data_IF_043906146336
#
_entry.id   IF_043906146336
#
_cell.length_a   1.000
_cell.length_b   1.000
_cell.length_c   1.000
_cell.angle_alpha   90.00
_cell.angle_beta   90.00
_cell.angle_gamma   90.00
#
_symmetry.space_group_name_H-M   'P 1'
#
loop_
_entity.id
_entity.type
_entity.pdbx_description
1 polymer ?
#
# COMPACT_ATOMS: atom_id res chain seq x y z
N UNK A 1 -27.06 -11.58 0.36
CA UNK A 1 -25.37 -11.08 0.14
C UNK A 1 -25.62 -9.98 -0.99
N UNK A 2 -25.38 -9.06 -0.75
CA UNK A 2 -25.13 -8.30 -2.26
C UNK A 2 -23.99 -8.79 -3.23
N UNK A 3 -24.32 -8.78 -4.52
CA UNK A 3 -23.53 -8.94 -5.60
C UNK A 3 -22.48 -7.84 -5.79
N UNK A 4 -21.61 -8.32 -5.81
CA UNK A 4 -20.79 -7.24 -6.22
C UNK A 4 -19.52 -7.11 -7.66
N UNK A 5 -20.80 -6.04 -8.34
CA UNK A 5 -19.97 -6.39 -9.45
C UNK A 5 -18.67 -5.37 -9.53
N UNK A 6 -17.76 -5.58 -10.18
CA UNK A 6 -16.28 -5.19 -10.35
C UNK A 6 -16.33 -4.55 -11.62
N UNK A 7 -16.99 -3.11 -11.86
CA UNK A 7 -16.65 -2.74 -13.12
C UNK A 7 -14.69 -2.26 -13.33
N UNK A 8 -14.43 -1.67 -14.37
CA UNK A 8 -13.24 -1.30 -15.04
C UNK A 8 -12.85 -0.14 -14.00
N UNK A 9 -14.14 0.69 -14.13
CA UNK A 9 -13.97 1.98 -13.54
C UNK A 9 -13.70 2.04 -12.27
N UNK A 10 -14.55 0.93 -11.28
CA UNK A 10 -14.41 0.78 -10.06
C UNK A 10 -12.50 -0.13 -9.24
N UNK A 11 -12.77 -0.59 -10.23
CA UNK A 11 -11.05 -1.63 -10.40
C UNK A 11 -10.03 -0.02 -10.21
N UNK A 12 -10.42 0.60 -10.97
CA UNK A 12 -9.20 1.07 -11.57
C UNK A 12 -9.35 2.87 -10.05
N UNK A 13 -10.31 2.63 -9.74
CA UNK A 13 -10.24 3.88 -8.34
C UNK A 13 -9.62 3.49 -7.05
N UNK A 14 -9.91 1.89 -7.29
CA UNK A 14 -9.88 0.71 -5.85
C UNK A 14 -8.19 1.20 -5.90
N UNK A 15 -7.71 0.77 -7.29
CA UNK A 15 -6.13 0.85 -7.63
C UNK A 15 -5.38 2.11 -7.17
N UNK A 16 -6.01 3.25 -7.40
CA UNK A 16 -5.24 4.50 -7.19
C UNK A 16 -5.81 5.07 -5.48
N UNK A 17 -7.13 4.48 -4.94
CA UNK A 17 -7.08 4.67 -3.53
C UNK A 17 -5.68 4.30 -3.15
N UNK A 18 -5.76 2.82 -3.72
CA UNK A 18 -5.17 1.91 -2.41
C UNK A 18 -3.53 2.41 -2.70
N UNK A 19 -3.01 2.99 -3.64
CA UNK A 19 -1.38 3.72 -3.75
C UNK A 19 -1.66 5.29 -2.75
N UNK A 20 -2.94 5.52 -3.22
CA UNK A 20 -2.85 6.98 -2.38
C UNK A 20 -2.60 6.78 -1.08
N UNK A 21 -3.60 6.03 -0.31
CA UNK A 21 -2.98 5.01 1.00
C UNK A 21 -1.36 4.76 1.46
N UNK A 22 -1.05 3.63 0.37
CA UNK A 22 0.32 3.84 0.65
C UNK A 22 0.77 4.88 0.75
N UNK A 23 1.26 5.39 -0.06
CA UNK A 23 1.82 6.97 -0.30
C UNK A 23 1.89 7.65 1.42
N UNK A 24 0.44 7.98 1.77
CA UNK A 24 0.07 8.49 3.31
C UNK A 24 0.69 7.95 3.98
N UNK A 25 0.61 6.36 3.91
CA UNK A 25 0.90 5.80 5.15
C UNK A 25 2.83 5.64 5.29
N UNK A 26 3.06 6.19 4.12
CA UNK A 26 4.79 6.29 3.95
C UNK A 26 5.00 7.51 4.26
N UNK A 27 4.37 8.60 4.22
CA UNK A 27 4.91 10.37 4.78
C UNK A 27 4.77 9.80 6.28
N UNK A 28 3.55 8.95 6.67
CA UNK A 28 2.94 9.68 8.45
C UNK A 28 4.04 8.29 8.76
N UNK A 29 4.74 7.20 8.49
CA UNK A 29 5.80 6.32 8.83
C UNK A 29 7.01 7.10 9.03
N UNK A 30 7.43 7.92 7.71
CA UNK A 30 8.30 8.73 7.77
C UNK A 30 8.88 9.83 8.93
N UNK A 31 7.31 10.80 9.49
CA UNK A 31 7.27 11.92 10.13
C UNK A 31 7.45 10.94 11.24
N UNK A 32 6.71 9.83 11.93
CA UNK A 32 6.86 9.26 13.04
C UNK A 32 8.55 8.90 13.28
N UNK A 33 9.01 8.55 12.22
CA UNK A 33 10.70 8.07 12.71
C UNK A 33 11.51 9.54 13.03
N UNK A 34 10.97 10.59 12.40
CA UNK A 34 11.92 11.96 12.32
C UNK A 34 11.35 11.91 13.95
N UNK A 35 9.91 12.12 14.62
CA UNK A 35 9.84 12.35 15.87
C UNK A 35 10.53 11.62 16.48
N UNK A 36 10.90 10.52 16.77
CA UNK A 36 11.44 9.12 17.54
C UNK A 36 12.76 9.65 17.38
N UNK A 37 13.71 10.06 16.45
CA UNK A 37 15.05 10.81 16.03
C UNK A 37 15.23 11.98 17.09
N UNK A 38 14.44 12.76 17.09
CA UNK A 38 14.72 13.79 17.37
C UNK A 38 14.26 13.90 18.96
N UNK A 39 13.63 13.58 19.36
CA UNK A 39 13.70 12.32 21.00
C UNK A 39 14.59 11.76 21.66
N UNK A 40 14.86 11.03 20.58
CA UNK A 40 16.36 10.18 20.76
C UNK A 40 17.65 11.03 20.80
N UNK A 41 17.76 12.17 20.33
CA UNK A 41 18.86 13.50 20.40
C UNK A 41 18.64 14.01 22.10
N UNK A 42 18.28 13.82 22.66
CA UNK A 42 18.01 14.91 23.55
C UNK A 42 17.53 13.47 25.02
N UNK A 43 17.52 12.69 24.92
CA UNK A 43 17.74 11.07 25.70
C UNK A 43 19.27 10.22 25.56
N UNK A 44 19.54 9.92 26.58
CA UNK A 44 20.88 9.34 27.15
C UNK A 44 20.35 7.87 27.61
N UNK A 45 21.64 6.85 27.45
CA UNK A 45 21.58 5.51 28.18
C UNK A 45 21.02 4.12 27.54
N UNK A 46 20.75 3.62 28.40
CA UNK A 46 20.29 2.25 27.66
C UNK A 46 18.31 2.28 27.02
N UNK A 47 17.87 2.99 27.94
CA UNK A 47 16.83 3.47 27.43
C UNK A 47 16.33 3.77 26.62
N UNK A 48 17.20 4.73 25.87
CA UNK A 48 17.25 5.52 24.60
C UNK A 48 17.86 4.50 23.65
N UNK A 49 19.26 3.91 23.77
CA UNK A 49 19.45 2.75 22.94
C UNK A 49 18.53 2.04 22.60
N UNK A 50 17.61 0.96 23.32
CA UNK A 50 16.56 0.28 23.33
C UNK A 50 15.50 1.22 22.66
N UNK A 51 15.19 2.33 22.77
CA UNK A 51 13.70 3.02 22.10
C UNK A 51 14.32 2.99 20.53
N UNK A 52 15.82 3.64 20.13
CA UNK A 52 16.30 3.82 19.51
C UNK A 52 16.35 2.73 17.95
N UNK A 53 16.87 1.47 18.78
CA UNK A 53 16.66 0.21 18.18
C UNK A 53 15.04 -0.33 17.60
N UNK A 54 14.28 0.03 19.03
CA UNK A 54 12.87 -0.29 18.41
C UNK A 54 12.25 0.35 17.41
N UNK A 55 12.03 1.75 17.26
CA UNK A 55 11.88 2.56 15.80
C UNK A 55 12.57 1.83 14.66
N UNK A 56 13.71 1.74 14.48
CA UNK A 56 14.45 1.02 13.46
C UNK A 56 13.88 -0.25 12.94
N UNK A 57 13.50 -0.77 14.23
CA UNK A 57 12.92 -2.68 13.65
C UNK A 57 11.37 -2.24 12.93
N UNK A 58 10.47 -0.99 13.55
CA UNK A 58 8.95 -0.05 13.73
C UNK A 58 9.44 0.11 12.11
N UNK A 59 9.81 0.74 12.09
CA UNK A 59 10.82 1.79 10.32
C UNK A 59 10.48 0.62 9.02
N UNK A 60 11.61 -0.27 9.42
CA UNK A 60 12.20 -1.95 8.55
C UNK A 60 10.42 -2.32 8.25
N UNK A 61 10.32 -2.69 9.47
CA UNK A 61 8.53 -3.09 9.22
C UNK A 61 7.49 -2.67 8.42
N UNK A 62 7.78 -1.23 8.24
CA UNK A 62 6.78 -0.60 8.26
C UNK A 62 7.42 -0.39 6.62
N UNK A 63 7.98 -0.64 5.73
CA UNK A 63 8.94 -0.48 4.69
C UNK A 63 8.53 -1.73 4.34
N UNK A 64 8.59 -2.89 4.80
CA UNK A 64 8.54 -4.19 4.23
C UNK A 64 7.02 -4.43 4.16
N UNK A 65 6.00 -3.67 4.41
CA UNK A 65 4.91 -3.48 4.99
C UNK A 65 4.14 -2.76 3.28
N UNK A 66 4.97 -1.61 3.14
CA UNK A 66 4.68 -0.59 1.61
C UNK A 66 5.29 -1.92 0.52
N UNK A 67 6.36 -2.37 0.75
CA UNK A 67 6.53 -3.36 -0.28
C UNK A 67 5.33 -4.54 -0.78
N UNK A 68 5.05 -5.25 0.49
CA UNK A 68 3.63 -5.90 0.17
C UNK A 68 2.23 -4.91 -0.36
N UNK A 69 1.74 -3.98 0.18
CA UNK A 69 0.61 -3.33 -0.49
C UNK A 69 0.92 -3.03 -1.52
N UNK A 70 2.29 -2.11 -2.07
CA UNK A 70 2.51 -2.48 -3.65
C UNK A 70 2.74 -3.32 -4.34
N UNK A 71 2.61 -4.84 -4.04
CA UNK A 71 2.35 -5.68 -4.84
C UNK A 71 1.12 -5.91 -5.03
N UNK A 72 -0.25 -5.96 -4.38
CA UNK A 72 -1.21 -5.73 -3.66
C UNK A 72 -1.97 -5.03 -5.42
N UNK A 73 -1.36 -3.45 -4.73
CA UNK A 73 -1.88 -2.91 -6.02
C UNK A 73 -1.43 -2.99 -7.30
N UNK A 74 -0.30 -3.58 -7.25
CA UNK A 74 -0.09 -4.38 -8.74
C UNK A 74 -0.88 -5.44 -9.26
N UNK A 75 -1.30 -6.08 -8.42
CA UNK A 75 -2.04 -7.39 -8.56
C UNK A 75 -3.28 -7.08 -9.08
N UNK A 76 -3.85 -5.99 -8.58
CA UNK A 76 -4.91 -4.94 -8.75
C UNK A 76 -4.79 -4.96 -9.90
N UNK A 77 -3.81 -3.65 -10.21
CA UNK A 77 -3.56 -3.17 -12.05
C UNK A 77 -3.82 -4.64 -12.81
N UNK A 78 -3.31 -5.70 -12.35
CA UNK A 78 -2.83 -6.74 -13.63
C UNK A 78 -4.40 -7.05 -13.75
N UNK A 79 -5.16 -7.47 -12.77
CA UNK A 79 -6.02 -7.84 -12.85
C UNK A 79 -7.39 -7.31 -13.47
N UNK A 80 -7.26 -5.85 -13.58
CA UNK A 80 -7.82 -4.96 -14.18
C UNK A 80 -7.71 -5.22 -15.55
N UNK A 81 -6.43 -5.07 -16.38
CA UNK A 81 -5.57 -5.69 -17.35
C UNK A 81 -6.44 -6.94 -17.80
N UNK A 82 -6.68 -7.85 -16.95
CA UNK A 82 -7.32 -9.41 -17.62
C UNK A 82 -8.20 -9.19 -17.90
N UNK A 83 -9.31 -8.44 -16.82
CA UNK A 83 -10.99 -8.29 -16.44
C UNK A 83 -11.16 -7.16 -18.03
N UNK A 84 -10.28 -6.29 -18.75
CA UNK A 84 -10.27 -5.76 -19.55
C UNK A 84 -10.93 -6.71 -20.88
N UNK A 85 -9.64 -7.06 -21.14
CA UNK A 85 -9.37 -8.03 -22.15
C UNK A 85 -10.12 -9.22 -22.30
N UNK A 86 -10.77 -10.36 -20.81
CA UNK A 86 -11.70 -11.05 -21.41
C UNK A 86 -13.38 -10.39 -21.75
N UNK A 87 -13.24 -9.27 -20.57
CA UNK A 87 -15.03 -8.46 -21.28
C UNK A 87 -14.71 -8.39 -23.00
N UNK A 88 -13.50 -7.49 -23.34
CA UNK A 88 -13.59 -7.58 -24.96
C UNK A 88 -13.79 -8.80 -25.52
N UNK A 89 -12.95 -9.94 -25.08
CA UNK A 89 -13.62 -10.95 -26.21
C UNK A 89 -14.58 -11.51 -25.91
N UNK A 90 -15.31 -11.38 -24.77
CA UNK A 90 -16.81 -11.37 -24.58
C UNK A 90 -17.75 -10.99 -25.40
N UNK A 91 -17.46 -9.63 -25.02
CA UNK A 91 -18.35 -8.43 -26.66
C UNK A 91 -18.39 -9.32 -28.05
N UNK A 92 -16.75 -9.38 -28.19
CA UNK A 92 -16.47 -9.99 -29.84
C UNK A 92 -17.13 -11.34 -30.14
N UNK A 93 -17.33 -12.08 -29.27
CA UNK A 93 -18.09 -13.55 -29.67
C UNK A 93 -19.52 -13.01 -29.40
N UNK A 94 -20.01 -11.76 -28.41
CA UNK A 94 -21.42 -11.33 -28.79
C UNK A 94 -21.95 -11.11 -30.10
N UNK A 95 -21.00 -10.43 -30.77
CA UNK A 95 -21.80 -9.68 -32.08
C UNK A 95 -21.33 -10.89 -33.10
N UNK A 96 -21.48 -12.22 -33.27
CA UNK A 96 -21.71 -12.34 -34.21
C UNK A 96 -22.95 -12.79 -34.93
#
# INVERSE_FOLDING_TARGET
MAQFELTKSGMTDATNNMRNYIREFQEEAALTLKAAEVLAESWTGDASDKFHNSVLELNKWAQEMVTVANSYADSLAQAQDEYTEADTIAAKNFRK
#
